data_IF_289479708160
#
_entry.id   IF_289479708160
#
_cell.length_a   1.000
_cell.length_b   1.000
_cell.length_c   1.000
_cell.angle_alpha   90.00
_cell.angle_beta   90.00
_cell.angle_gamma   90.00
#
_symmetry.space_group_name_H-M   'P 1'
#
loop_
_entity.id
_entity.type
_entity.pdbx_description
1 polymer ?
#
# COMPACT_ATOMS: atom_id res chain seq x y z
N UNK A 1 83.87 30.63 49.21
CA UNK A 1 82.98 29.56 48.15
C UNK A 1 82.16 28.95 49.28
N UNK A 2 82.34 28.61 50.71
CA UNK A 2 81.00 28.82 51.33
C UNK A 2 79.74 29.35 51.32
N UNK A 3 80.06 30.50 50.85
CA UNK A 3 78.73 30.91 50.41
C UNK A 3 77.38 31.06 49.61
N UNK A 4 78.60 30.52 47.84
CA UNK A 4 78.11 30.18 46.93
C UNK A 4 77.47 28.63 46.95
N UNK A 5 78.08 27.85 47.76
CA UNK A 5 77.75 26.69 47.99
C UNK A 5 76.16 26.59 49.12
N UNK A 6 75.94 27.50 49.76
CA UNK A 6 74.82 27.76 50.67
C UNK A 6 73.60 28.51 49.83
N UNK A 7 73.82 29.28 49.11
CA UNK A 7 72.83 29.70 47.66
C UNK A 7 72.80 28.46 46.92
N UNK A 8 73.48 27.46 46.38
CA UNK A 8 72.86 26.45 45.73
C UNK A 8 72.11 25.83 46.37
N UNK A 9 72.43 24.99 47.59
CA UNK A 9 71.22 24.34 48.27
C UNK A 9 70.43 24.77 48.79
N UNK A 10 70.05 26.44 48.61
CA UNK A 10 69.12 26.98 49.02
C UNK A 10 68.15 27.17 47.42
N UNK A 11 68.58 27.13 46.60
CA UNK A 11 68.01 26.81 44.91
C UNK A 11 67.49 25.40 44.63
N UNK A 12 68.63 24.68 45.51
CA UNK A 12 67.91 22.70 45.45
C UNK A 12 66.69 23.00 45.64
N UNK A 13 66.87 23.49 47.10
CA UNK A 13 65.57 22.93 48.36
C UNK A 13 64.24 23.75 47.73
N UNK A 14 64.05 24.72 46.61
CA UNK A 14 63.19 25.49 46.19
C UNK A 14 62.49 24.75 44.90
N UNK A 15 63.57 24.04 44.43
CA UNK A 15 63.19 23.42 43.36
C UNK A 15 62.58 21.71 43.67
N UNK A 16 63.09 21.36 44.85
CA UNK A 16 62.38 20.23 45.24
C UNK A 16 61.03 20.32 45.74
N UNK A 17 60.74 21.48 46.16
CA UNK A 17 59.66 22.28 46.78
C UNK A 17 58.60 22.27 45.66
N UNK A 18 59.07 22.84 44.31
CA UNK A 18 58.16 22.99 43.38
C UNK A 18 58.22 21.61 42.35
N UNK A 19 58.87 20.71 42.50
CA UNK A 19 58.91 19.09 42.08
C UNK A 19 57.73 18.52 42.70
N UNK A 20 57.44 18.43 43.89
CA UNK A 20 56.38 18.02 45.45
C UNK A 20 55.07 18.15 45.09
N UNK A 21 55.39 19.99 44.47
CA UNK A 21 53.98 20.22 43.89
C UNK A 21 53.09 19.57 42.45
N UNK A 22 54.06 18.59 41.64
CA UNK A 22 53.44 18.53 40.40
C UNK A 22 53.50 17.16 40.14
N UNK A 23 52.46 16.76 41.46
CA UNK A 23 52.09 14.94 41.26
C UNK A 23 51.20 14.54 40.20
N UNK A 24 51.90 14.45 39.16
CA UNK A 24 50.68 13.56 37.80
C UNK A 24 51.27 12.99 37.27
N UNK A 25 52.85 12.07 37.37
CA UNK A 25 53.51 10.91 36.39
C UNK A 25 54.14 10.52 37.34
N UNK A 26 54.44 9.24 37.35
CA UNK A 26 55.24 8.88 37.61
C UNK A 26 56.56 8.53 37.01
N UNK A 27 56.85 9.27 36.37
CA UNK A 27 58.52 10.06 36.09
C UNK A 27 58.66 11.09 36.84
N UNK A 28 58.03 11.61 37.30
CA UNK A 28 57.99 12.47 37.86
C UNK A 28 58.80 12.62 39.21
N UNK A 29 58.26 11.34 39.97
CA UNK A 29 58.62 10.44 41.00
C UNK A 29 59.76 9.89 40.94
N UNK A 30 60.29 9.21 39.81
CA UNK A 30 61.62 8.61 39.49
C UNK A 30 62.95 9.97 39.93
N UNK A 31 62.11 10.77 38.48
CA UNK A 31 62.73 12.23 38.95
C UNK A 31 63.41 12.71 40.46
N UNK A 32 62.46 12.67 41.05
CA UNK A 32 62.44 13.38 42.15
C UNK A 32 63.39 12.49 43.04
N UNK A 33 63.38 11.15 43.52
CA UNK A 33 64.41 10.39 44.31
C UNK A 33 65.63 10.41 43.57
N UNK A 34 65.97 10.34 42.25
CA UNK A 34 67.31 10.78 42.24
C UNK A 34 67.57 12.38 42.14
N UNK A 35 67.39 12.98 41.71
CA UNK A 35 67.53 14.26 42.21
C UNK A 35 67.75 14.54 44.44
N UNK A 36 67.41 13.52 45.31
CA UNK A 36 67.20 13.38 46.18
C UNK A 36 68.81 12.91 46.71
N UNK A 37 68.74 11.53 45.86
CA UNK A 37 70.37 11.19 45.81
C UNK A 37 71.29 11.86 45.43
N UNK A 38 70.83 12.72 44.77
CA UNK A 38 72.43 14.13 44.14
C UNK A 38 72.08 14.75 45.18
N UNK A 39 71.05 15.24 45.79
CA UNK A 39 71.32 15.96 47.18
C UNK A 39 72.10 16.03 48.18
N UNK A 40 71.86 14.33 48.69
CA UNK A 40 72.49 13.48 49.67
C UNK A 40 73.79 13.68 49.46
N UNK A 41 74.17 13.42 48.31
CA UNK A 41 75.67 13.26 47.30
C UNK A 41 75.84 14.94 47.69
N UNK A 42 75.45 15.58 47.73
CA UNK A 42 76.21 17.07 47.71
C UNK A 42 76.30 17.74 48.89
N UNK A 43 75.26 17.16 49.89
CA UNK A 43 75.89 17.87 51.13
C UNK A 43 76.80 16.89 51.95
N UNK A 44 76.89 15.63 51.99
CA UNK A 44 78.12 14.77 52.26
C UNK A 44 79.12 15.18 51.65
N UNK A 45 79.00 15.41 50.06
CA UNK A 45 80.53 16.58 49.30
C UNK A 45 81.19 17.08 50.23
N UNK A 46 79.95 18.39 50.74
CA UNK A 46 79.95 19.60 51.27
C UNK A 46 80.77 19.24 52.70
N UNK A 47 80.12 18.46 53.74
CA UNK A 47 80.93 18.25 54.67
C UNK A 47 81.78 17.16 54.58
N UNK A 48 82.71 16.79 53.30
CA UNK A 48 83.88 16.34 53.39
C UNK A 48 84.56 17.33 52.96
N UNK A 49 84.31 18.58 52.11
CA UNK A 49 85.11 19.61 51.94
C UNK A 49 85.30 20.12 53.36
N UNK A 50 84.30 20.80 53.83
CA UNK A 50 84.67 21.33 55.33
C UNK A 50 85.92 20.67 55.57
N UNK A 51 85.24 19.48 55.99
CA UNK A 51 86.44 18.42 56.89
C UNK A 51 87.93 18.83 56.31
N UNK A 52 87.93 18.46 54.97
CA UNK A 52 89.59 18.86 54.57
C UNK A 52 89.59 20.36 54.61
N UNK A 53 89.11 21.05 54.75
CA UNK A 53 89.41 22.36 54.74
C UNK A 53 89.75 22.70 56.02
N UNK A 54 89.05 22.22 57.11
CA UNK A 54 89.84 22.26 58.38
C UNK A 54 90.84 21.77 58.70
N UNK A 55 91.25 20.72 57.89
CA UNK A 55 92.66 19.74 57.41
C UNK A 55 93.82 20.19 56.82
N UNK A 56 93.17 21.19 55.56
CA UNK A 56 94.21 22.25 54.88
C UNK A 56 94.72 22.63 55.52
N UNK A 57 93.46 23.73 56.46
CA UNK A 57 93.87 24.79 57.07
C UNK A 57 95.06 24.60 58.43
N UNK A 58 94.95 23.18 58.84
CA UNK A 58 95.72 22.70 60.15
C UNK A 58 97.11 21.94 59.12
N UNK A 59 97.21 21.54 57.92
CA UNK A 59 98.51 21.08 57.90
C UNK A 59 98.89 22.74 56.50
N UNK A 60 98.49 23.49 56.45
CA UNK A 60 98.60 24.92 55.66
C UNK A 60 99.60 25.87 57.01
N UNK A 61 99.38 25.26 58.58
CA UNK A 61 99.67 25.74 59.15
C UNK A 61 101.33 24.81 59.39
N UNK A 62 101.41 24.28 58.41
CA UNK A 62 102.41 23.27 58.53
C UNK A 62 103.31 23.13 56.76
N UNK A 63 103.55 24.12 55.99
CA UNK A 63 104.22 24.60 54.91
C UNK A 63 104.95 23.12 53.60
N UNK A 64 103.69 22.70 53.12
CA UNK A 64 103.68 21.32 52.08
C UNK A 64 103.10 22.00 51.15
N UNK A 65 103.57 21.56 49.93
CA UNK A 65 103.45 22.13 48.65
C UNK A 65 102.73 21.24 47.04
N UNK A 66 102.12 20.30 47.89
CA UNK A 66 101.79 19.67 46.99
C UNK A 66 100.21 19.74 46.53
N UNK A 67 99.77 20.84 46.32
CA UNK A 67 98.43 21.35 45.83
C UNK A 67 97.86 20.16 44.60
N UNK A 68 98.38 19.29 43.63
CA UNK A 68 97.81 19.12 42.76
C UNK A 68 97.39 18.13 42.63
N UNK A 69 97.45 17.46 43.45
CA UNK A 69 96.63 15.55 44.13
C UNK A 69 95.04 16.23 44.02
N UNK A 70 94.51 17.40 44.94
CA UNK A 70 93.86 17.89 45.41
C UNK A 70 92.64 18.27 43.65
N UNK A 71 93.31 18.75 42.63
CA UNK A 71 92.73 19.32 41.67
C UNK A 71 91.81 18.58 40.53
N UNK A 72 92.47 17.51 40.61
CA UNK A 72 92.05 16.51 39.35
C UNK A 72 90.54 15.97 39.52
N UNK A 73 90.04 15.74 40.84
CA UNK A 73 88.28 14.96 41.62
C UNK A 73 87.70 16.24 41.65
N UNK A 74 88.14 17.88 41.74
CA UNK A 74 87.34 18.90 41.92
C UNK A 74 86.92 18.93 40.01
N UNK A 75 88.06 18.80 39.27
CA UNK A 75 87.76 19.31 37.96
C UNK A 75 86.67 18.30 36.98
N UNK A 76 86.64 17.38 37.61
CA UNK A 76 85.89 15.92 37.05
C UNK A 76 84.04 16.52 37.77
N UNK A 77 84.54 16.58 38.98
CA UNK A 77 83.01 17.27 39.78
C UNK A 77 82.63 18.53 39.33
N UNK A 78 83.22 19.22 38.35
CA UNK A 78 83.04 20.80 37.94
C UNK A 78 82.15 20.10 36.92
N UNK A 79 83.26 19.72 35.82
CA UNK A 79 82.39 18.94 34.24
C UNK A 79 81.44 19.05 34.48
N UNK A 80 81.02 17.23 35.63
CA UNK A 80 79.42 16.75 35.83
C UNK A 80 78.65 17.82 36.36
N UNK A 81 78.69 18.87 36.72
CA UNK A 81 77.61 19.75 37.34
C UNK A 81 77.57 20.75 36.18
N UNK A 82 78.06 21.41 34.97
CA UNK A 82 78.23 21.32 33.74
C UNK A 82 77.02 20.87 33.29
N UNK A 83 77.44 19.46 33.09
CA UNK A 83 76.40 18.96 32.15
C UNK A 83 75.13 18.39 32.54
N UNK A 84 74.92 18.28 34.14
CA UNK A 84 73.31 18.60 34.38
C UNK A 84 73.19 19.84 34.50
N UNK A 85 73.43 21.06 34.29
CA UNK A 85 73.18 22.75 34.05
C UNK A 85 72.30 22.75 32.86
N UNK A 86 73.55 21.79 32.03
CA UNK A 86 73.08 21.68 30.86
C UNK A 86 71.90 21.16 29.99
N UNK A 87 71.44 20.31 30.90
CA UNK A 87 70.20 19.32 31.00
C UNK A 87 69.23 19.48 31.21
N UNK A 88 69.48 20.27 32.82
CA UNK A 88 68.49 21.10 33.48
C UNK A 88 67.76 22.41 32.25
N UNK A 89 68.60 22.81 31.56
CA UNK A 89 68.11 24.05 30.13
C UNK A 89 67.14 23.47 29.75
N UNK A 90 67.79 22.41 29.13
CA UNK A 90 66.68 21.23 27.80
C UNK A 90 65.91 20.66 28.79
N UNK A 91 65.63 20.24 29.87
CA UNK A 91 64.18 20.16 29.89
C UNK A 91 63.28 21.37 30.62
N UNK A 92 64.30 22.36 30.39
CA UNK A 92 62.93 23.24 30.82
C UNK A 92 62.58 23.79 29.47
N UNK A 93 63.83 23.72 28.12
CA UNK A 93 63.36 24.07 27.04
C UNK A 93 62.21 23.06 26.47
N UNK A 94 62.15 21.85 26.78
CA UNK A 94 61.30 20.91 26.70
C UNK A 94 60.04 21.20 27.07
N UNK A 95 60.22 21.03 28.48
CA UNK A 95 58.14 21.36 28.96
C UNK A 95 57.94 23.18 28.57
N UNK A 96 58.70 24.30 28.07
CA UNK A 96 58.31 25.34 27.05
C UNK A 96 57.43 24.54 26.15
N UNK A 97 57.86 24.01 25.11
CA UNK A 97 57.73 23.58 24.34
C UNK A 97 56.15 22.60 24.60
N UNK A 98 56.27 22.01 25.15
CA UNK A 98 55.09 20.94 25.59
C UNK A 98 54.19 22.04 25.90
N UNK A 99 54.12 23.13 26.54
CA UNK A 99 53.12 23.98 27.04
C UNK A 99 52.44 24.78 25.79
N UNK A 100 53.78 25.01 25.00
CA UNK A 100 53.17 25.73 23.69
C UNK A 100 52.13 24.93 23.25
N UNK A 101 52.74 23.71 22.94
CA UNK A 101 51.88 22.58 22.05
C UNK A 101 50.84 22.51 22.86
N UNK A 102 50.37 22.07 23.92
CA UNK A 102 48.99 21.95 24.96
C UNK A 102 48.11 23.29 24.67
N UNK A 103 48.58 24.74 24.35
CA UNK A 103 48.23 25.90 23.83
C UNK A 103 47.38 25.90 22.94
N UNK A 104 48.82 25.38 21.66
CA UNK A 104 48.03 25.08 20.20
C UNK A 104 46.86 23.93 20.22
N UNK A 105 47.15 22.90 21.00
CA UNK A 105 45.65 21.86 21.03
C UNK A 105 44.75 22.41 21.61
N UNK A 106 44.78 23.16 22.57
CA UNK A 106 43.56 23.75 24.08
C UNK A 106 42.87 24.84 22.31
N UNK A 107 43.52 25.76 21.74
CA UNK A 107 43.28 26.76 20.50
C UNK A 107 42.79 25.86 19.38
N UNK A 108 43.12 24.94 18.97
CA UNK A 108 42.65 23.80 17.84
C UNK A 108 41.14 22.97 18.66
N UNK A 109 41.18 22.27 19.72
CA UNK A 109 39.60 22.18 20.50
C UNK A 109 39.00 23.03 20.41
N UNK A 110 39.13 24.64 20.91
CA UNK A 110 38.48 25.67 20.73
C UNK A 110 37.35 26.32 19.57
N UNK A 111 38.57 25.93 18.56
CA UNK A 111 38.00 26.26 17.11
C UNK A 111 37.13 24.97 16.58
N UNK A 112 37.15 23.78 16.78
CA UNK A 112 36.34 23.15 16.18
C UNK A 112 34.92 23.08 16.67
N UNK A 113 35.58 23.35 18.15
CA UNK A 113 34.09 23.76 19.39
C UNK A 113 32.73 24.88 18.94
N UNK A 114 33.45 26.04 18.09
CA UNK A 114 33.17 27.13 17.57
C UNK A 114 31.99 26.59 16.04
N UNK A 115 33.42 25.58 15.21
CA UNK A 115 32.55 24.42 14.00
C UNK A 115 31.14 24.32 14.17
N UNK A 116 31.49 22.97 15.04
CA UNK A 116 30.78 22.18 15.76
C UNK A 116 29.78 22.92 15.59
N UNK A 117 29.51 24.22 16.62
CA UNK A 117 28.40 24.69 17.10
C UNK A 117 27.63 25.40 16.06
N UNK A 118 28.52 26.16 15.06
CA UNK A 118 27.93 26.72 13.40
C UNK A 118 27.23 25.57 12.78
N UNK A 119 27.43 24.52 12.49
CA UNK A 119 27.36 23.11 12.12
C UNK A 119 25.83 22.61 12.52
N UNK A 120 26.16 22.68 13.93
CA UNK A 120 24.81 22.50 14.49
C UNK A 120 23.41 23.67 14.55
N UNK A 121 23.75 24.73 14.32
CA UNK A 121 23.02 25.36 14.02
C UNK A 121 22.37 25.59 13.07
N UNK A 122 23.49 25.80 10.94
CA UNK A 122 22.85 25.22 10.58
C UNK A 122 22.00 24.15 10.28
N UNK A 123 22.45 22.69 10.68
CA UNK A 123 21.52 21.49 10.78
C UNK A 123 19.97 21.69 11.18
N UNK A 124 19.95 22.63 12.43
CA UNK A 124 18.76 23.45 12.80
C UNK A 124 18.06 23.96 12.24
N UNK A 125 18.60 24.48 10.97
CA UNK A 125 17.83 25.88 10.27
C UNK A 125 17.18 25.10 9.29
N UNK A 126 17.78 24.23 8.68
CA UNK A 126 18.00 23.16 7.19
C UNK A 126 16.22 22.39 7.87
N UNK A 127 16.78 21.59 9.22
CA UNK A 127 15.22 20.84 9.99
C UNK A 127 14.07 21.44 10.01
N UNK A 128 13.87 23.03 10.12
CA UNK A 128 12.79 23.88 10.04
C UNK A 128 12.60 24.32 8.63
N UNK A 129 13.76 24.17 7.84
CA UNK A 129 12.96 24.36 6.57
C UNK A 129 12.72 23.25 6.21
N UNK A 130 12.99 21.83 6.38
CA UNK A 130 12.29 20.62 5.67
C UNK A 130 11.01 20.88 5.96
N UNK A 131 11.09 20.69 7.49
CA UNK A 131 9.82 20.39 8.39
C UNK A 131 8.70 21.77 7.50
N UNK A 132 9.03 23.00 7.58
CA UNK A 132 8.06 23.94 6.64
C UNK A 132 7.79 23.42 5.22
N UNK A 133 8.76 22.76 4.34
CA UNK A 133 8.17 22.54 3.25
C UNK A 133 7.16 20.83 3.12
N UNK A 134 7.52 20.17 4.04
CA UNK A 134 7.11 19.11 4.39
C UNK A 134 5.04 19.41 4.76
N UNK A 135 5.08 20.89 5.76
CA UNK A 135 4.00 21.32 5.77
C UNK A 135 3.10 22.17 5.09
N UNK A 136 3.60 22.75 3.61
CA UNK A 136 3.60 23.66 2.61
C UNK A 136 2.74 22.03 1.62
N UNK A 137 3.66 21.13 1.48
CA UNK A 137 3.22 19.76 0.56
C UNK A 137 2.10 19.23 0.90
N UNK A 138 1.67 19.07 2.16
CA UNK A 138 0.70 18.80 3.37
C UNK A 138 -0.58 19.80 2.64
N UNK A 139 -0.67 20.76 2.86
CA UNK A 139 -1.90 21.27 2.67
C UNK A 139 -2.11 21.63 1.15
N UNK A 140 -1.02 21.69 -0.07
CA UNK A 140 -1.36 21.66 -1.03
C UNK A 140 -1.78 20.16 -1.60
N UNK A 141 -1.10 19.36 -0.75
CA UNK A 141 -2.34 17.92 -1.08
C UNK A 141 -3.46 17.72 -0.84
N UNK A 142 -3.80 18.73 0.03
CA UNK A 142 -4.98 18.83 0.65
C UNK A 142 -6.21 19.51 0.00
N UNK A 143 -5.35 20.61 -0.48
CA UNK A 143 -6.20 21.37 -1.47
C UNK A 143 -6.34 20.41 -2.74
N UNK A 144 -5.75 20.04 -3.27
CA UNK A 144 -5.86 19.23 -4.70
C UNK A 144 -6.91 18.08 -4.44
N UNK A 145 -6.67 17.58 -3.32
CA UNK A 145 -7.80 16.39 -2.87
C UNK A 145 -9.09 16.82 -2.80
N UNK A 146 -9.34 18.23 -2.39
CA UNK A 146 -10.69 18.77 -2.16
C UNK A 146 -11.18 19.46 -4.13
N UNK A 147 -10.29 19.96 -4.50
CA UNK A 147 -10.63 20.51 -5.87
C UNK A 147 -10.98 18.94 -6.77
N UNK A 148 -10.30 18.09 -6.72
CA UNK A 148 -10.75 16.42 -7.27
C UNK A 148 -11.71 16.21 -6.61
N UNK A 149 -12.53 16.02 -5.20
CA UNK A 149 -13.73 16.00 -4.81
C UNK A 149 -14.60 16.80 -5.19
N UNK A 150 -14.45 18.03 -5.48
CA UNK A 150 -15.31 18.96 -5.87
C UNK A 150 -15.46 18.50 -7.51
N UNK A 151 -14.69 18.48 -8.22
CA UNK A 151 -14.87 18.00 -9.48
C UNK A 151 -15.55 16.59 -9.84
N UNK A 152 -15.56 16.06 -9.32
CA UNK A 152 -16.60 14.56 -9.06
C UNK A 152 -17.66 14.94 -8.67
N UNK A 153 -18.01 15.52 -7.70
CA UNK A 153 -19.33 15.99 -7.24
C UNK A 153 -20.05 16.57 -8.95
N UNK A 154 -19.39 17.98 -9.36
CA UNK A 154 -19.64 18.62 -10.29
C UNK A 154 -20.07 17.45 -11.51
N UNK A 155 -19.20 16.44 -11.93
CA UNK A 155 -19.52 15.52 -13.01
C UNK A 155 -20.49 14.43 -12.67
N UNK A 156 -20.89 13.98 -11.47
CA UNK A 156 -21.68 13.32 -10.99
C UNK A 156 -22.91 14.02 -11.13
N UNK A 157 -22.94 15.34 -10.63
CA UNK A 157 -24.55 16.48 -10.96
C UNK A 157 -24.81 15.96 -12.14
N UNK A 158 -23.73 16.42 -13.11
CA UNK A 158 -24.02 17.08 -14.50
C UNK A 158 -24.56 15.63 -14.97
N UNK A 159 -24.14 14.34 -15.01
CA UNK A 159 -24.70 13.12 -15.17
C UNK A 159 -26.16 12.52 -14.87
N UNK A 160 -26.07 12.72 -13.42
CA UNK A 160 -27.82 12.98 -13.06
C UNK A 160 -28.79 13.52 -14.15
N UNK A 161 -28.70 14.76 -13.77
CA UNK A 161 -29.30 15.81 -14.30
C UNK A 161 -29.24 15.56 -16.16
N UNK A 162 -28.27 14.89 -16.73
CA UNK A 162 -28.52 14.29 -18.18
C UNK A 162 -29.42 13.06 -18.12
N UNK A 163 -29.30 12.25 -17.16
CA UNK A 163 -30.17 11.01 -17.06
C UNK A 163 -31.91 11.42 -16.93
N UNK A 164 -32.07 11.81 -16.01
CA UNK A 164 -33.00 12.64 -16.10
C UNK A 164 -34.11 13.06 -16.93
N UNK A 165 -32.90 13.98 -17.66
CA UNK A 165 -33.73 14.52 -18.85
C UNK A 165 -33.90 14.01 -19.92
N UNK A 166 -32.98 12.55 -20.21
CA UNK A 166 -33.27 12.18 -21.39
C UNK A 166 -34.28 10.74 -21.09
N UNK A 167 -34.46 10.26 -19.45
CA UNK A 167 -35.81 9.52 -18.94
C UNK A 167 -37.39 10.62 -19.39
N UNK A 168 -37.14 11.48 -18.67
CA UNK A 168 -38.51 12.24 -19.79
C UNK A 168 -38.58 12.83 -21.12
N UNK A 169 -37.50 12.78 -21.18
CA UNK A 169 -37.71 12.42 -22.91
C UNK A 169 -38.38 11.61 -23.44
N UNK A 170 -37.94 10.44 -22.93
CA UNK A 170 -37.93 8.86 -23.43
C UNK A 170 -39.65 8.66 -23.01
N UNK A 171 -40.27 9.42 -22.14
CA UNK A 171 -41.58 9.02 -21.31
C UNK A 171 -42.58 9.64 -21.85
N UNK A 172 -41.71 11.22 -22.16
CA UNK A 172 -42.74 12.16 -22.97
C UNK A 172 -42.93 11.29 -24.71
N UNK A 173 -41.97 10.54 -25.71
CA UNK A 173 -42.25 9.63 -26.34
C UNK A 173 -42.70 8.69 -26.45
N UNK A 174 -42.72 7.95 -25.57
CA UNK A 174 -44.01 7.10 -25.09
C UNK A 174 -45.17 6.77 -24.76
N UNK A 175 -45.60 8.15 -24.11
CA UNK A 175 -47.00 9.36 -23.99
C UNK A 175 -47.70 9.21 -25.43
N UNK A 176 -46.58 10.23 -26.32
CA UNK A 176 -46.95 10.51 -27.35
C UNK A 176 -47.42 9.19 -28.66
N UNK A 177 -46.77 8.40 -28.33
CA UNK A 177 -46.99 7.22 -29.47
C UNK A 177 -48.17 6.34 -28.82
N UNK A 178 -48.36 6.16 -27.55
CA UNK A 178 -49.53 5.86 -26.93
C UNK A 178 -51.25 6.32 -27.35
N UNK A 179 -50.37 7.86 -27.50
CA UNK A 179 -51.68 8.70 -27.79
C UNK A 179 -51.97 8.62 -29.00
N UNK A 180 -51.24 9.18 -30.11
CA UNK A 180 -51.13 8.84 -30.87
C UNK A 180 -51.86 6.95 -31.95
N UNK A 181 -51.32 6.44 -30.74
CA UNK A 181 -52.53 4.65 -31.21
C UNK A 181 -53.62 5.07 -30.48
N UNK A 182 -54.11 5.19 -29.49
CA UNK A 182 -55.03 5.15 -29.31
C UNK A 182 -56.20 6.13 -30.25
N UNK A 183 -55.75 7.01 -30.34
CA UNK A 183 -56.69 8.37 -31.65
C UNK A 183 -56.79 7.50 -32.70
N UNK A 184 -55.81 6.88 -33.10
CA UNK A 184 -55.78 5.86 -34.37
C UNK A 184 -56.83 4.33 -34.79
N UNK A 185 -56.55 3.97 -33.75
CA UNK A 185 -57.66 3.10 -33.04
C UNK A 185 -59.47 3.43 -33.11
N UNK A 186 -59.35 4.33 -32.50
CA UNK A 186 -60.58 4.93 -32.44
C UNK A 186 -60.98 5.53 -33.24
N UNK A 187 -60.30 6.12 -34.46
CA UNK A 187 -60.60 6.33 -35.95
C UNK A 187 -61.22 5.14 -36.30
N UNK A 188 -60.30 3.74 -36.28
CA UNK A 188 -60.41 2.90 -37.33
C UNK A 188 -62.02 2.11 -36.94
N UNK A 189 -62.29 2.09 -35.36
CA UNK A 189 -63.34 1.70 -34.77
C UNK A 189 -64.84 2.23 -35.16
N UNK A 190 -64.60 4.10 -35.61
CA UNK A 190 -65.48 4.62 -36.18
C UNK A 190 -65.65 4.35 -37.32
N UNK A 191 -64.65 4.48 -38.35
CA UNK A 191 -65.27 3.86 -39.62
C UNK A 191 -65.69 2.52 -39.78
N UNK A 192 -65.22 1.95 -39.04
CA UNK A 192 -65.78 0.13 -39.38
C UNK A 192 -67.27 0.32 -38.11
N UNK A 193 -67.98 1.12 -37.74
CA UNK A 193 -69.14 1.13 -37.20
C UNK A 193 -69.89 2.09 -38.20
N UNK A 194 -68.98 3.03 -38.93
CA UNK A 194 -70.02 3.79 -40.15
C UNK A 194 -70.03 2.54 -41.16
N UNK A 195 -68.96 2.12 -41.77
CA UNK A 195 -68.99 0.69 -42.78
C UNK A 195 -70.24 -0.27 -42.71
N UNK A 196 -70.58 -0.91 -41.18
CA UNK A 196 -71.49 -1.83 -40.94
C UNK A 196 -72.77 -0.93 -41.11
N UNK A 197 -73.11 0.05 -40.88
CA UNK A 197 -74.51 0.84 -40.25
C UNK A 197 -74.63 1.07 -41.68
N UNK A 198 -73.85 1.43 -42.79
CA UNK A 198 -74.29 1.99 -43.93
C UNK A 198 -74.47 0.50 -44.83
N UNK A 199 -73.52 -0.98 -44.93
CA UNK A 199 -74.27 -2.01 -45.12
C UNK A 199 -75.39 -1.98 -44.94
N UNK A 200 -75.86 -2.20 -42.99
CA UNK A 200 -77.13 -2.69 -42.99
C UNK A 200 -77.89 -2.12 -43.97
N UNK A 201 -77.89 -0.19 -43.91
CA UNK A 201 -79.15 0.45 -44.47
C UNK A 201 -79.36 0.09 -45.68
N UNK A 202 -77.89 -0.55 -46.43
CA UNK A 202 -78.16 -0.96 -47.88
C UNK A 202 -79.22 -2.12 -48.03
N UNK A 203 -78.54 -3.00 -47.21
CA UNK A 203 -79.24 -4.16 -47.17
C UNK A 203 -80.88 -4.26 -46.72
N UNK A 204 -81.02 -3.18 -45.51
CA UNK A 204 -82.53 -2.57 -45.52
C UNK A 204 -83.28 -1.96 -46.50
N UNK A 205 -82.40 -1.36 -47.63
CA UNK A 205 -83.01 -1.00 -48.64
C UNK A 205 -83.59 -1.83 -49.74
N UNK A 206 -82.24 -3.04 -50.20
CA UNK A 206 -82.51 -3.78 -50.98
C UNK A 206 -83.71 -4.45 -50.58
N UNK A 207 -84.24 -4.93 -49.23
CA UNK A 207 -85.31 -5.80 -48.47
C UNK A 207 -86.58 -5.28 -48.82
N UNK A 208 -86.23 -3.66 -48.49
CA UNK A 208 -88.17 -3.24 -49.03
C UNK A 208 -88.12 -3.24 -50.44
N UNK A 209 -87.11 -3.01 -51.70
CA UNK A 209 -87.21 -2.97 -52.86
C UNK A 209 -87.74 -4.24 -53.23
N UNK A 210 -86.97 -5.42 -53.13
CA UNK A 210 -87.54 -6.78 -52.97
C UNK A 210 -88.61 -6.95 -52.82
N UNK A 211 -88.83 -6.88 -51.38
CA UNK A 211 -90.61 -6.28 -51.30
C UNK A 211 -91.48 -6.28 -51.59
N UNK A 212 -91.31 -4.65 -52.51
CA UNK A 212 -92.34 -4.08 -53.28
C UNK A 212 -92.15 -4.34 -55.05
N UNK A 213 -91.19 -5.15 -55.06
CA UNK A 213 -91.35 -5.95 -56.60
C UNK A 213 -92.09 -7.01 -56.65
N UNK A 214 -91.82 -7.87 -55.08
CA UNK A 214 -92.80 -9.11 -55.15
C UNK A 214 -94.03 -8.79 -54.98
N UNK A 215 -94.57 -7.85 -54.65
CA UNK A 215 -95.74 -7.45 -54.07
C UNK A 215 -96.32 -6.64 -55.45
N UNK A 216 -95.84 -6.25 -56.27
CA UNK A 216 -96.09 -5.38 -57.54
C UNK A 216 -96.20 -6.85 -58.41
N UNK A 217 -95.30 -7.84 -58.55
CA UNK A 217 -95.93 -9.15 -59.04
C UNK A 217 -96.60 -10.10 -58.71
N UNK A 218 -97.08 -10.32 -57.33
CA UNK A 218 -98.03 -10.67 -56.22
C UNK A 218 -99.50 -9.70 -57.06
N UNK A 219 -99.48 -8.66 -56.99
CA UNK A 219 -100.68 -7.61 -57.52
C UNK A 219 -100.76 -8.42 -59.17
N UNK A 220 -99.28 -8.57 -59.91
CA UNK A 220 -100.06 -8.80 -61.42
C UNK A 220 -100.44 -10.03 -61.43
N UNK A 221 -99.91 -11.15 -60.61
CA UNK A 221 -100.25 -12.40 -60.88
C UNK A 221 -101.72 -12.44 -60.25
N UNK A 222 -101.93 -11.60 -59.65
CA UNK A 222 -103.33 -11.60 -59.07
C UNK A 222 -104.42 -11.48 -59.95
N UNK A 223 -104.19 -10.17 -60.52
CA UNK A 223 -104.83 -9.54 -61.87
C UNK A 223 -104.57 -10.26 -62.99
N UNK A 224 -103.82 -11.22 -63.21
CA UNK A 224 -103.69 -11.98 -64.20
C UNK A 224 -104.67 -12.74 -64.13
N UNK A 225 -104.61 -13.70 -62.55
CA UNK A 225 -105.40 -14.82 -62.66
C UNK A 225 -107.10 -14.53 -62.34
N UNK A 226 -107.14 -13.48 -61.70
CA UNK A 226 -108.39 -12.69 -61.88
C UNK A 226 -109.26 -12.46 -63.55
N UNK A 227 -108.05 -12.02 -64.38
CA UNK A 227 -108.77 -11.93 -65.85
C UNK A 227 -108.52 -13.44 -66.51
N UNK A 228 -108.26 -14.54 -65.92
CA UNK A 228 -108.02 -16.10 -66.88
C UNK A 228 -108.76 -16.31 -65.72
N UNK A 229 -109.39 -16.19 -64.42
CA UNK A 229 -110.97 -16.83 -63.40
C UNK A 229 -111.95 -16.26 -64.65
N UNK A 230 -111.60 -14.86 -64.53
CA UNK A 230 -113.23 -14.55 -65.48
C UNK A 230 -113.01 -15.16 -67.14
N UNK A 231 -112.10 -15.36 -67.76
CA UNK A 231 -112.18 -16.25 -68.82
C UNK A 231 -112.24 -17.44 -68.96
N UNK A 232 -112.27 -18.36 -67.53
CA UNK A 232 -112.84 -19.63 -67.34
C UNK A 232 -114.52 -19.15 -66.44
N UNK A 233 -114.38 -18.57 -65.99
CA UNK A 233 -116.06 -17.75 -65.89
C UNK A 233 -116.85 -18.11 -67.14
N UNK A 234 -116.38 -17.55 -67.62
CA UNK A 234 -116.89 -17.26 -69.55
C UNK A 234 -116.59 -18.09 -69.92
N UNK A 235 -115.56 -19.53 -69.86
CA UNK A 235 -116.45 -20.99 -70.32
C UNK A 235 -116.97 -21.95 -69.77
N UNK A 236 -116.97 -21.47 -68.57
CA UNK A 236 -117.48 -22.31 -67.53
C UNK A 236 -119.13 -21.74 -68.00
N UNK A 237 -119.68 -20.73 -67.95
CA UNK A 237 -121.01 -20.45 -68.36
C UNK A 237 -121.44 -21.07 -69.82
N UNK A 238 -120.45 -21.39 -70.99
CA UNK A 238 -120.40 -22.24 -71.76
C UNK A 238 -120.54 -23.98 -72.08
N UNK A 239 -120.22 -23.83 -70.56
CA UNK A 239 -119.64 -25.68 -70.14
C UNK A 239 -121.38 -25.99 -69.71
N UNK A 240 -121.51 -25.13 -68.77
CA UNK A 240 -122.86 -25.17 -67.94
C UNK A 240 -123.86 -25.21 -68.13
N UNK A 241 -124.33 -24.82 -69.59
CA UNK A 241 -125.87 -25.40 -70.54
C UNK A 241 -125.50 -26.61 -70.71
N UNK A 242 -124.67 -27.43 -70.91
CA UNK A 242 -124.59 -28.76 -71.45
C UNK A 242 -124.73 -30.36 -70.47
N UNK A 243 -124.83 -29.96 -69.32
CA UNK A 243 -124.33 -31.05 -68.29
C UNK A 243 -125.61 -31.41 -66.94
N UNK A 244 -127.24 -31.84 -67.59
CA UNK A 244 -127.62 -31.84 -66.48
C UNK A 244 -128.16 -33.09 -67.04
N UNK A 245 -127.15 -34.09 -66.34
CA UNK A 245 -128.32 -35.59 -66.22
C UNK A 245 -126.74 -36.30 -65.45
N UNK A 246 -127.06 -37.01 -64.17
CA UNK A 246 -126.95 -38.31 -63.49
C UNK A 246 -124.84 -38.25 -63.18
N UNK A 247 -124.90 -38.53 -62.04
CA UNK A 247 -124.94 -39.24 -60.72
C UNK A 247 -123.58 -39.39 -59.98
N UNK A 248 -124.13 -39.76 -58.73
CA UNK A 248 -124.14 -40.86 -57.63
C UNK A 248 -122.21 -41.47 -57.09
N UNK A 249 -121.57 -40.74 -56.08
CA UNK A 249 -122.05 -41.51 -54.58
C UNK A 249 -120.66 -42.27 -54.68
N UNK A 250 -119.51 -42.48 -53.31
CA UNK A 250 -119.48 -42.72 -52.20
C UNK A 250 -118.39 -41.76 -51.67
N UNK A 251 -118.38 -41.30 -50.53
CA UNK A 251 -118.43 -42.39 -49.23
C UNK A 251 -116.91 -42.30 -48.69
N UNK A 252 -116.72 -41.53 -47.40
CA UNK A 252 -116.02 -42.61 -46.41
C UNK A 252 -114.67 -41.98 -46.08
N UNK A 253 -114.41 -41.28 -44.82
CA UNK A 253 -114.09 -41.42 -43.50
C UNK A 253 -112.33 -41.07 -43.39
N UNK A 254 -111.83 -40.25 -42.29
CA UNK A 254 -110.89 -40.10 -41.42
C UNK A 254 -109.94 -39.75 -41.59
N UNK A 255 -109.17 -39.37 -40.65
CA UNK A 255 -109.03 -38.88 -39.03
C UNK A 255 -107.88 -38.47 -38.62
N UNK A 256 -108.12 -38.04 -37.87
CA UNK A 256 -106.60 -37.06 -36.44
C UNK A 256 -105.79 -36.21 -37.03
N UNK A 257 -105.47 -35.41 -36.21
CA UNK A 257 -105.64 -34.99 -35.51
C UNK A 257 -103.88 -34.56 -34.37
N UNK A 258 -104.12 -33.45 -33.22
CA UNK A 258 -103.49 -33.72 -32.24
C UNK A 258 -102.12 -33.01 -32.47
N UNK A 259 -101.81 -31.47 -32.22
CA UNK A 259 -101.10 -30.63 -31.05
C UNK A 259 -99.66 -30.94 -30.77
N UNK A 260 -98.79 -30.18 -30.44
CA UNK A 260 -98.13 -30.11 -29.62
C UNK A 260 -96.73 -29.09 -29.45
N UNK A 261 -97.03 -27.86 -28.95
CA UNK A 261 -95.90 -27.48 -27.96
C UNK A 261 -95.39 -28.48 -26.90
N UNK A 262 -94.23 -28.20 -26.09
CA UNK A 262 -93.56 -27.28 -25.63
C UNK A 262 -92.06 -26.91 -25.48
N UNK A 263 -91.34 -26.62 -24.51
CA UNK A 263 -90.73 -26.23 -23.50
C UNK A 263 -88.79 -26.56 -23.66
N UNK A 264 -87.90 -25.53 -23.91
CA UNK A 264 -87.70 -25.77 -22.05
C UNK A 264 -86.21 -26.38 -22.24
N UNK A 265 -84.93 -25.31 -22.22
CA UNK A 265 -83.41 -25.32 -20.94
C UNK A 265 -82.85 -25.05 -21.68
N UNK A 266 -82.45 -23.82 -20.95
CA UNK A 266 -81.10 -23.09 -20.25
C UNK A 266 -80.61 -24.24 -19.52
N UNK A 267 -78.99 -24.73 -19.35
CA UNK A 267 -78.54 -23.55 -18.44
C UNK A 267 -77.18 -23.15 -18.41
N UNK A 268 -76.81 -21.77 -17.07
CA UNK A 268 -75.52 -21.36 -16.58
C UNK A 268 -74.54 -21.08 -17.83
N UNK A 269 -74.72 -19.91 -16.88
CA UNK A 269 -72.66 -19.50 -16.50
C UNK A 269 -71.61 -20.08 -16.64
N UNK A 270 -70.66 -19.52 -17.63
CA UNK A 270 -69.62 -19.07 -16.71
C UNK A 270 -68.59 -17.91 -17.84
N UNK A 271 -68.77 -16.64 -17.06
CA UNK A 271 -68.53 -15.44 -17.06
C UNK A 271 -66.43 -15.45 -16.76
N UNK A 272 -65.56 -15.91 -17.45
CA UNK A 272 -64.44 -15.21 -17.46
C UNK A 272 -63.32 -14.16 -17.82
N UNK A 273 -63.02 -12.77 -17.66
CA UNK A 273 -62.05 -12.53 -18.88
C UNK A 273 -60.88 -12.28 -18.67
N UNK A 274 -60.08 -11.99 -19.31
CA UNK A 274 -58.39 -12.35 -19.37
C UNK A 274 -57.93 -10.80 -18.66
N UNK A 275 -57.16 -11.12 -17.87
CA UNK A 275 -56.12 -10.15 -17.76
C UNK A 275 -54.87 -10.65 -16.97
N UNK A 276 -53.56 -10.21 -18.13
CA UNK A 276 -52.30 -10.14 -17.99
C UNK A 276 -51.39 -10.23 -16.74
N UNK A 277 -50.20 -9.74 -16.90
CA UNK A 277 -49.36 -10.37 -15.72
C UNK A 277 -48.92 -9.03 -14.79
N UNK A 278 -48.23 -9.91 -13.33
CA UNK A 278 -46.67 -8.92 -13.32
C UNK A 278 -46.87 -9.72 -11.87
N UNK A 279 -45.17 -9.34 -11.46
CA UNK A 279 -44.40 -8.99 -10.47
C UNK A 279 -44.16 -10.92 -9.26
N UNK A 280 -42.45 -11.01 -9.42
CA UNK A 280 -41.75 -11.67 -8.95
C UNK A 280 -41.57 -11.19 -6.67
N UNK A 281 -40.48 -11.52 -6.35
CA UNK A 281 -39.93 -12.62 -6.27
C UNK A 281 -39.68 -12.90 -4.73
N UNK A 282 -39.58 -14.09 -4.49
CA UNK A 282 -39.54 -14.52 -2.93
C UNK A 282 -38.44 -16.01 -2.92
N UNK A 283 -37.51 -16.39 -2.30
CA UNK A 283 -36.81 -16.97 -2.24
C UNK A 283 -37.96 -18.19 -1.32
N UNK A 284 -37.15 -19.18 -1.13
CA UNK A 284 -36.76 -20.01 0.33
C UNK A 284 -35.55 -21.07 0.38
N UNK A 285 -34.76 -20.02 1.71
CA UNK A 285 -33.57 -20.86 2.04
C UNK A 285 -34.20 -22.42 3.04
N UNK A 286 -33.07 -23.33 3.31
CA UNK A 286 -32.89 -24.00 4.01
C UNK A 286 -32.70 -25.54 4.03
N UNK A 287 -32.05 -26.32 4.16
CA UNK A 287 -31.82 -27.41 4.84
C UNK A 287 -30.25 -28.20 4.63
N UNK A 288 -28.90 -28.07 5.39
CA UNK A 288 -28.29 -29.04 6.16
C UNK A 288 -27.78 -30.04 5.76
N UNK A 289 -26.27 -29.46 6.01
CA UNK A 289 -25.10 -30.69 6.48
C UNK A 289 -23.77 -30.11 7.11
N UNK A 290 -23.96 -30.27 8.06
CA UNK A 290 -22.49 -29.86 9.19
C UNK A 290 -22.02 -30.87 9.30
N UNK A 291 -21.16 -30.80 8.94
CA UNK A 291 -19.62 -31.66 9.88
C UNK A 291 -17.91 -30.87 10.26
N UNK A 292 -18.31 -30.61 11.12
CA UNK A 292 -16.38 -30.69 11.31
C UNK A 292 -15.40 -29.57 10.75
N UNK A 293 -14.78 -28.46 11.82
CA UNK A 293 -13.84 -28.24 11.82
C UNK A 293 -12.23 -28.87 12.02
N UNK A 294 -11.61 -28.53 10.80
CA UNK A 294 -10.34 -28.52 11.54
C UNK A 294 -9.28 -27.16 11.33
N UNK A 295 -8.81 -27.03 12.71
CA UNK A 295 -7.60 -26.11 13.17
C UNK A 295 -6.99 -25.38 11.83
N UNK A 296 -7.11 -24.24 11.91
CA UNK A 296 -6.48 -22.82 11.52
C UNK A 296 -5.16 -23.28 11.67
N UNK A 297 -4.29 -24.10 11.57
CA UNK A 297 -2.71 -23.99 10.94
C UNK A 297 -2.52 -23.84 9.53
N UNK A 298 -2.92 -22.56 9.82
CA UNK A 298 -2.08 -21.73 8.41
C UNK A 298 -1.31 -22.40 7.50
N UNK A 299 -2.46 -22.60 6.67
CA UNK A 299 -1.94 -23.39 5.03
C UNK A 299 -0.52 -22.48 4.37
N UNK A 300 0.25 -21.42 5.19
CA UNK A 300 0.89 -20.67 4.24
C UNK A 300 1.86 -21.80 2.72
N UNK A 301 1.01 -21.08 1.69
CA UNK A 301 1.82 -22.12 0.27
C UNK A 301 2.82 -22.00 0.28
N UNK A 302 3.81 -23.17 0.85
CA UNK A 302 4.44 -23.17 0.87
C UNK A 302 5.91 -22.80 -0.31
N UNK A 303 6.55 -21.46 -0.17
CA UNK A 303 7.06 -20.79 -1.22
C UNK A 303 8.70 -22.10 -1.77
N UNK A 304 8.34 -22.23 -3.00
CA UNK A 304 9.24 -23.71 -3.49
C UNK A 304 10.40 -23.10 -4.03
N UNK A 305 10.25 -21.70 -5.20
CA UNK A 305 10.82 -20.64 -5.64
C UNK A 305 10.84 -19.64 -5.33
N UNK A 306 12.11 -18.44 -4.92
CA UNK A 306 12.42 -17.31 -5.14
C UNK A 306 13.00 -16.62 -6.40
N UNK A 307 13.12 -15.36 -6.92
CA UNK A 307 13.46 -14.77 -7.88
C UNK A 307 14.15 -13.18 -7.26
N UNK A 308 15.47 -13.50 -6.92
CA UNK A 308 16.82 -12.51 -6.24
C UNK A 308 17.16 -11.93 -7.50
N UNK A 309 16.94 -10.39 -7.42
CA UNK A 309 17.41 -9.40 -8.24
C UNK A 309 18.36 -8.21 -7.42
N UNK A 310 19.54 -8.16 -7.94
CA UNK A 310 20.27 -7.42 -7.00
C UNK A 310 21.43 -6.36 -8.29
N UNK A 311 21.26 -5.62 -8.42
CA UNK A 311 22.04 -4.61 -9.37
C UNK A 311 23.68 -4.87 -8.94
N UNK A 312 23.47 -4.66 -7.75
CA UNK A 312 24.79 -4.42 -7.06
C UNK A 312 25.95 -5.74 -6.88
N UNK A 313 25.29 -6.98 -6.82
CA UNK A 313 25.52 -8.52 -6.69
C UNK A 313 24.71 -8.96 -7.94
N UNK A 314 25.56 -9.02 -9.72
CA UNK A 314 24.87 -10.01 -10.20
C UNK A 314 25.08 -11.10 -9.88
N UNK A 315 26.21 -11.56 -9.58
CA UNK A 315 26.13 -12.99 -8.76
C UNK A 315 25.30 -13.87 -7.62
N UNK A 316 24.37 -12.97 -6.95
CA UNK A 316 23.56 -13.52 -6.05
C UNK A 316 22.10 -13.16 -6.59
N UNK A 317 21.81 -12.60 -8.18
CA UNK A 317 20.73 -12.45 -8.95
C UNK A 317 20.25 -13.82 -9.49
N UNK A 318 19.51 -14.32 -9.44
CA UNK A 318 18.37 -15.06 -10.48
C UNK A 318 17.81 -16.08 -9.18
N UNK A 319 17.42 -17.21 -9.92
CA UNK A 319 16.32 -18.24 -9.82
C UNK A 319 16.98 -18.98 -8.24
N UNK A 320 16.20 -18.96 -6.96
CA UNK A 320 16.52 -20.01 -5.78
C UNK A 320 15.18 -20.87 -5.77
N UNK A 321 15.89 -21.95 -5.53
CA UNK A 321 15.16 -22.95 -5.02
C UNK A 321 15.18 -23.52 -3.53
N UNK A 322 14.09 -23.86 -2.97
CA UNK A 322 13.95 -24.31 -1.52
C UNK A 322 15.05 -25.68 -1.63
N UNK A 323 16.10 -25.57 -0.75
CA UNK A 323 16.34 -26.84 -0.48
C UNK A 323 16.01 -28.31 0.59
N UNK A 324 15.51 -29.01 0.26
CA UNK A 324 15.26 -30.07 0.75
C UNK A 324 16.02 -30.75 1.88
N UNK A 325 17.60 -30.34 2.16
CA UNK A 325 17.88 -30.77 3.15
C UNK A 325 18.05 -30.03 4.03
N UNK A 326 17.83 -29.82 4.61
CA UNK A 326 17.32 -29.04 6.20
C UNK A 326 18.42 -28.57 6.86
N UNK A 327 19.07 -27.55 6.22
CA UNK A 327 20.94 -27.26 6.78
C UNK A 327 20.78 -26.66 8.54
N UNK A 328 20.69 -28.02 9.38
CA UNK A 328 20.65 -27.76 10.49
C UNK A 328 19.25 -26.87 11.16
N UNK A 329 18.15 -28.05 10.43
CA UNK A 329 16.80 -27.21 10.84
C UNK A 329 16.51 -26.05 10.30
N UNK A 330 17.56 -25.07 9.60
CA UNK A 330 17.24 -23.97 9.14
C UNK A 330 16.76 -24.36 7.69
N UNK A 331 15.52 -22.90 7.25
CA UNK A 331 15.35 -23.08 6.04
C UNK A 331 16.73 -22.21 5.04
N UNK A 332 16.59 -22.90 3.84
CA UNK A 332 17.82 -22.70 2.90
C UNK A 332 17.09 -22.78 1.63
N UNK A 333 17.39 -21.23 0.71
CA UNK A 333 17.25 -21.77 -0.91
C UNK A 333 18.42 -21.73 -1.56
N UNK A 334 18.94 -22.68 -2.55
CA UNK A 334 19.80 -22.81 -2.88
C UNK A 334 19.67 -22.25 -4.83
N UNK A 335 20.18 -21.64 -5.44
CA UNK A 335 20.05 -20.42 -6.83
C UNK A 335 20.79 -22.00 -7.56
N UNK A 336 19.86 -21.79 -8.66
CA UNK A 336 19.80 -22.67 -9.83
C UNK A 336 21.19 -22.67 -10.18
N UNK A 337 21.71 -24.24 -10.76
CA UNK A 337 22.93 -24.09 -11.16
C UNK A 337 24.38 -23.01 -10.69
N UNK A 338 23.99 -22.90 -9.63
CA UNK A 338 25.23 -21.84 -8.39
C UNK A 338 25.46 -22.80 -7.45
N UNK A 339 26.70 -22.88 -6.92
CA UNK A 339 26.73 -22.54 -5.46
C UNK A 339 26.41 -21.63 -4.66
N UNK A 340 25.62 -21.17 -4.54
CA UNK A 340 25.25 -20.04 -3.80
C UNK A 340 23.73 -20.15 -2.90
N UNK A 341 23.86 -20.28 -1.39
CA UNK A 341 22.77 -20.74 -0.57
C UNK A 341 22.16 -19.04 0.18
N UNK A 342 21.18 -19.36 -0.05
CA UNK A 342 20.11 -18.06 1.05
C UNK A 342 19.74 -18.63 1.61
N UNK A 343 20.24 -18.55 3.40
CA UNK A 343 19.83 -19.03 4.68
C UNK A 343 19.88 -17.72 5.66
N UNK A 344 19.13 -18.44 6.71
CA UNK A 344 18.87 -17.46 7.82
C UNK A 344 19.64 -18.29 8.67
N UNK A 345 19.97 -16.72 9.29
CA UNK A 345 20.96 -16.97 10.61
C UNK A 345 20.63 -16.37 11.88
N UNK A 346 19.88 -17.34 12.77
CA UNK A 346 19.49 -17.02 14.51
C UNK A 346 21.13 -16.36 14.86
N UNK A 347 22.35 -16.73 14.73
CA UNK A 347 23.22 -16.43 14.95
C UNK A 347 23.70 -14.87 14.47
N UNK A 348 23.24 -14.48 13.16
CA UNK A 348 23.39 -13.00 12.79
C UNK A 348 21.74 -12.03 13.50
N UNK A 349 21.57 -12.61 14.47
CA UNK A 349 20.44 -11.84 14.87
C UNK A 349 19.23 -11.97 13.95
N UNK A 350 19.02 -13.25 13.11
CA UNK A 350 18.03 -13.55 12.58
C UNK A 350 18.01 -12.85 11.25
N UNK A 351 18.94 -12.48 10.48
CA UNK A 351 19.53 -11.89 9.23
C UNK A 351 19.39 -13.15 8.32
N UNK A 352 19.27 -12.93 6.80
CA UNK A 352 19.33 -13.37 5.81
C UNK A 352 20.35 -13.49 5.14
N UNK A 353 21.27 -14.20 4.80
CA UNK A 353 22.53 -14.15 4.30
C UNK A 353 22.44 -14.59 2.91
N UNK A 354 23.33 -14.33 2.02
CA UNK A 354 24.00 -15.08 1.01
C UNK A 354 25.39 -15.80 1.30
N UNK A 355 25.68 -17.18 1.29
CA UNK A 355 27.20 -17.55 1.17
C UNK A 355 27.09 -18.83 0.26
N UNK A 356 28.42 -18.85 0.40
CA UNK A 356 28.92 -20.03 -0.74
C UNK A 356 28.78 -21.53 -0.07
N UNK A 357 29.04 -21.24 1.16
CA UNK A 357 29.23 -22.34 2.00
C UNK A 357 28.31 -22.17 3.23
N UNK A 358 27.25 -23.37 3.36
CA UNK A 358 26.11 -22.77 4.35
C UNK A 358 26.95 -23.35 5.46
N UNK A 359 27.92 -24.00 5.79
CA UNK A 359 28.52 -24.09 7.25
C UNK A 359 30.36 -23.06 7.18
N UNK A 360 30.43 -22.40 6.21
CA UNK A 360 31.75 -21.54 6.50
C UNK A 360 31.13 -19.90 6.67
N UNK A 361 32.02 -18.73 7.27
CA UNK A 361 31.89 -17.63 7.06
C UNK A 361 31.97 -16.76 5.81
N UNK A 362 31.98 -17.47 4.61
CA UNK A 362 32.18 -16.50 3.91
C UNK A 362 30.80 -16.11 3.09
N UNK A 363 30.32 -15.08 3.91
CA UNK A 363 29.08 -14.36 3.70
C UNK A 363 29.55 -13.35 2.47
N UNK A 364 28.38 -13.43 1.27
CA UNK A 364 28.52 -12.34 -0.07
C UNK A 364 27.85 -11.36 0.38
N UNK A 365 26.28 -11.49 0.98
CA UNK A 365 25.61 -10.09 1.56
C UNK A 365 24.90 -10.50 2.28
N UNK A 366 24.47 -9.49 3.21
CA UNK A 366 23.28 -9.98 3.84
C UNK A 366 21.81 -8.76 4.26
N UNK A 367 20.82 -9.20 4.69
CA UNK A 367 19.75 -8.50 4.97
C UNK A 367 20.43 -7.33 5.95
N UNK A 368 19.69 -5.54 5.50
CA UNK A 368 20.04 -4.82 6.92
C UNK A 368 19.21 -5.46 7.84
N UNK A 369 17.89 -5.51 7.73
CA UNK A 369 17.28 -5.88 8.80
C UNK A 369 17.10 -7.29 9.36
N UNK A 370 16.89 -7.41 10.89
CA UNK A 370 16.77 -8.37 11.29
C UNK A 370 14.95 -9.01 11.06
N UNK A 371 14.86 -10.26 10.74
CA UNK A 371 13.75 -10.58 10.12
C UNK A 371 13.48 -11.31 11.71
N UNK A 372 12.48 -10.98 11.80
CA UNK A 372 11.81 -12.05 13.29
C UNK A 372 11.23 -13.16 12.45
N UNK A 373 10.67 -13.05 11.68
CA UNK A 373 10.35 -14.06 10.43
C UNK A 373 11.31 -14.80 9.77
N UNK A 374 11.29 -15.94 10.15
CA UNK A 374 12.50 -17.92 9.39
C UNK A 374 11.04 -17.64 7.97
N UNK A 375 10.57 -17.05 7.41
CA UNK A 375 10.16 -17.07 6.04
C UNK A 375 10.46 -16.33 5.54
N UNK A 376 10.89 -16.14 4.35
CA UNK A 376 11.72 -15.06 3.47
C UNK A 376 10.90 -14.34 2.74
N UNK A 377 9.36 -14.40 2.83
CA UNK A 377 7.89 -14.02 2.32
C UNK A 377 7.83 -12.03 2.93
N UNK A 378 8.38 -12.07 4.15
CA UNK A 378 8.41 -10.57 4.54
C UNK A 378 9.82 -9.91 4.28
N UNK A 379 10.70 -10.26 3.46
CA UNK A 379 12.08 -9.59 3.06
C UNK A 379 11.57 -9.04 1.70
N UNK A 380 10.59 -9.00 1.36
CA UNK A 380 10.05 -8.87 -0.43
C UNK A 380 10.19 -6.77 -0.53
N UNK A 381 10.66 -6.06 0.92
CA UNK A 381 10.45 -4.62 1.04
C UNK A 381 11.90 -4.37 1.71
N UNK A 382 13.21 -4.73 1.92
CA UNK A 382 13.95 -4.70 2.50
C UNK A 382 15.01 -4.19 2.30
N UNK A 383 15.80 -3.75 2.70
CA UNK A 383 17.40 -3.15 2.23
C UNK A 383 18.64 -4.08 2.59
N UNK A 384 19.53 -4.13 1.55
CA UNK A 384 20.15 -5.13 2.12
C UNK A 384 22.09 -4.02 1.77
N UNK A 385 22.81 -5.15 2.57
CA UNK A 385 24.02 -4.51 2.62
C UNK A 385 25.24 -5.49 2.14
N UNK A 386 25.91 -5.53 1.79
CA UNK A 386 27.67 -6.00 1.33
C UNK A 386 28.14 -5.61 2.54
N UNK A 387 28.67 -6.79 3.22
CA UNK A 387 29.57 -6.46 3.96
C UNK A 387 30.25 -7.44 4.47
N UNK A 388 31.73 -7.74 4.12
CA UNK A 388 32.56 -9.07 4.94
C UNK A 388 32.88 -8.05 6.13
N UNK A 389 32.81 -8.89 7.25
CA UNK A 389 32.82 -8.21 8.73
C UNK A 389 33.75 -7.25 9.32
N UNK A 390 34.65 -6.62 8.35
CA UNK A 390 35.55 -5.43 9.14
C UNK A 390 35.76 -4.42 7.83
N UNK A 391 34.20 -3.89 6.78
CA UNK A 391 34.42 -3.34 6.27
C UNK A 391 33.06 -2.35 6.52
N UNK A 392 32.96 -1.42 6.32
CA UNK A 392 31.26 -0.02 6.28
C UNK A 392 31.06 -0.51 4.68
N UNK A 393 30.02 -0.92 4.51
CA UNK A 393 29.38 -1.48 3.39
C UNK A 393 28.76 -0.50 3.09
N UNK A 394 28.27 -0.29 1.72
CA UNK A 394 27.80 0.68 0.86
C UNK A 394 26.00 -0.05 1.47
N UNK A 395 25.52 0.59 1.41
CA UNK A 395 23.74 0.21 0.89
C UNK A 395 23.17 -0.21 -0.05
N UNK A 396 22.45 -1.49 -0.06
CA UNK A 396 22.09 -1.60 -1.92
C UNK A 396 21.09 -2.11 -1.41
N UNK A 397 20.35 -2.18 -2.78
CA UNK A 397 18.65 -2.69 -3.08
C UNK A 397 18.71 -4.03 -3.56
N UNK A 398 17.91 -4.79 -2.91
CA UNK A 398 18.07 -5.85 -3.62
C UNK A 398 16.29 -6.27 -3.31
N UNK A 399 15.91 -6.65 -4.54
CA UNK A 399 14.52 -6.74 -5.20
C UNK A 399 14.35 -8.50 -4.96
N UNK A 400 13.50 -8.99 -4.13
CA UNK A 400 12.96 -10.40 -4.11
C UNK A 400 11.69 -10.55 -4.14
N UNK A 401 11.15 -11.27 -5.59
CA UNK A 401 10.36 -11.85 -6.11
C UNK A 401 9.82 -13.57 -5.94
N UNK A 402 7.97 -13.58 -5.60
CA UNK A 402 7.51 -14.95 -5.61
C UNK A 402 7.47 -15.63 -7.20
N UNK A 403 8.02 -15.89 -8.02
CA UNK A 403 8.04 -16.69 -9.14
C UNK A 403 7.02 -17.54 -9.05
#
# INVERSE_FOLDING_TARGET
MLQALKKLLQSFRAAQDQLATAKASGEIEAAGQELQVVASQLIELVHRLTMRSDQVDAILGEKSTDLHVIEAPLRASLESLLGVRERLKQIEAEKAALQALKSEEEQKAASWATQAKEAASTAQMEGGRAEALMKQAGKAAEEKREEEKAAERARIEAEEKARIEAEQAAERARIEAEEKARIEAEKAAERARIEAEEKARIEAEKAAERAQIEAEEQARIESEKAAEAARIEAEAQSVMKSMKSDTSTMDLQGKNGVEDQPKEQAPEALATNPSLPKTGPTSPCKQQKAAQDPTLTSQVAEVQRLFVKSDACPKVSGEYRRSESDWQGRQAFKKHNDEIFLVWSPREAGHWTFTRDPNAEEVLARSLQVSLTTTPEELMCRSWTMAPWRSHGSKMVVHIQRA
#
